data_IF_185194524641
#
_entry.id   IF_185194524641
#
_cell.length_a   1.000
_cell.length_b   1.000
_cell.length_c   1.000
_cell.angle_alpha   90.00
_cell.angle_beta   90.00
_cell.angle_gamma   90.00
#
_symmetry.space_group_name_H-M   'P 1'
#
loop_
_entity.id
_entity.type
_entity.pdbx_description
1 polymer ?
#
# COMPACT_ATOMS: atom_id res chain seq x y z
N UNK A 1 -5.55 -33.70 17.91
CA UNK A 1 -4.85 -32.28 17.21
C UNK A 1 -4.18 -32.30 16.47
N UNK A 2 -4.15 -32.48 15.03
CA UNK A 2 -3.41 -32.59 13.90
C UNK A 2 -2.87 -31.04 14.13
N UNK A 3 -1.39 -30.66 13.80
CA UNK A 3 -0.85 -29.59 13.54
C UNK A 3 -1.30 -28.84 12.14
N UNK A 4 -2.15 -27.71 12.13
CA UNK A 4 -2.64 -27.26 10.84
C UNK A 4 -1.88 -26.88 9.97
N UNK A 5 -0.22 -27.19 9.74
CA UNK A 5 0.54 -26.22 8.84
C UNK A 5 1.36 -27.88 8.67
N UNK A 6 1.38 -28.67 7.95
CA UNK A 6 1.76 -29.89 7.20
C UNK A 6 2.05 -28.94 6.14
N UNK A 7 3.90 -28.82 5.44
CA UNK A 7 3.43 -28.54 3.61
C UNK A 7 3.94 -29.14 3.16
N UNK A 8 2.59 -29.78 2.15
CA UNK A 8 2.85 -30.91 1.53
C UNK A 8 3.36 -30.57 -0.14
N UNK A 9 3.68 -29.76 -0.60
CA UNK A 9 4.38 -29.37 -1.45
C UNK A 9 5.19 -27.71 -1.64
N UNK A 10 6.03 -27.96 -1.96
CA UNK A 10 7.03 -26.69 -2.35
C UNK A 10 7.71 -26.46 -3.62
N UNK A 11 7.57 -25.59 -4.14
CA UNK A 11 8.28 -24.79 -5.48
C UNK A 11 9.29 -24.09 -5.03
N UNK A 12 10.33 -24.30 -6.02
CA UNK A 12 11.67 -23.08 -6.07
C UNK A 12 11.10 -22.42 -7.46
N UNK A 13 11.39 -20.92 -7.05
CA UNK A 13 10.95 -20.10 -7.87
C UNK A 13 12.37 -19.35 -8.06
N UNK A 14 12.73 -18.70 -9.54
CA UNK A 14 13.67 -18.12 -9.70
C UNK A 14 13.44 -16.42 -9.38
N UNK A 15 13.68 -15.69 -8.09
CA UNK A 15 13.04 -14.38 -7.49
C UNK A 15 13.14 -13.09 -8.52
N UNK A 16 12.04 -12.85 -9.22
CA UNK A 16 12.17 -12.14 -10.05
C UNK A 16 13.44 -10.63 -10.02
N UNK A 17 13.76 -10.81 -10.69
CA UNK A 17 15.13 -10.12 -10.94
C UNK A 17 14.78 -8.26 -11.24
N UNK A 18 13.87 -8.26 -12.42
CA UNK A 18 12.97 -6.85 -12.83
C UNK A 18 12.13 -6.99 -13.03
N UNK A 19 11.24 -5.91 -12.90
CA UNK A 19 10.03 -5.31 -12.20
C UNK A 19 9.11 -5.37 -13.89
N UNK A 20 7.63 -5.83 -14.11
CA UNK A 20 7.05 -5.36 -15.13
C UNK A 20 6.98 -4.00 -15.41
N UNK A 21 7.01 -3.55 -16.30
CA UNK A 21 6.47 -1.80 -16.52
C UNK A 21 5.23 -1.59 -15.87
N UNK A 22 4.83 -1.02 -15.04
CA UNK A 22 3.57 -0.37 -14.34
C UNK A 22 2.93 -0.34 -16.24
N UNK A 23 1.53 -0.91 -16.63
CA UNK A 23 0.80 -1.18 -17.31
C UNK A 23 0.51 0.49 -17.81
N UNK A 24 -0.21 1.09 -19.50
CA UNK A 24 -0.37 2.16 -19.29
C UNK A 24 -1.58 2.64 -18.26
N UNK A 25 -2.28 2.34 -17.78
CA UNK A 25 -3.35 2.50 -16.99
C UNK A 25 -3.43 2.15 -15.82
N UNK A 26 -2.84 2.90 -14.92
CA UNK A 26 -2.25 2.52 -14.01
C UNK A 26 -2.82 4.04 -12.70
N UNK A 27 -3.98 3.78 -12.11
CA UNK A 27 -4.69 4.76 -10.66
C UNK A 27 -4.76 3.99 -9.33
N UNK A 28 -3.75 3.27 -9.31
CA UNK A 28 -3.59 2.74 -7.95
C UNK A 28 -1.93 2.12 -7.75
N UNK A 29 -0.89 2.72 -7.07
CA UNK A 29 0.34 2.38 -6.51
C UNK A 29 0.12 2.52 -4.62
N UNK A 30 0.94 1.29 -3.98
CA UNK A 30 1.05 1.16 -3.00
C UNK A 30 2.62 1.01 -2.40
N UNK A 31 2.75 2.76 -2.08
CA UNK A 31 4.06 2.84 -1.17
C UNK A 31 4.19 2.24 -0.10
N UNK A 32 5.33 1.46 0.25
CA UNK A 32 5.68 0.82 1.46
C UNK A 32 6.70 1.13 1.82
N UNK A 33 6.97 1.55 3.48
CA UNK A 33 8.49 1.95 4.19
C UNK A 33 7.95 0.89 5.13
N UNK A 34 7.29 -0.45 5.55
CA UNK A 34 6.97 -1.42 5.58
C UNK A 34 8.17 -2.29 6.53
N UNK A 35 8.32 -2.54 7.77
CA UNK A 35 9.88 -3.15 8.28
C UNK A 35 9.01 -4.68 8.72
N UNK A 36 7.79 -4.78 9.48
CA UNK A 36 7.44 -6.23 9.53
C UNK A 36 7.14 -6.89 8.20
N UNK A 37 7.63 -8.18 8.13
CA UNK A 37 7.07 -8.83 6.93
C UNK A 37 5.89 -9.70 6.78
N UNK A 38 5.01 -9.77 8.09
CA UNK A 38 3.75 -9.86 7.79
C UNK A 38 2.66 -9.02 7.58
N UNK A 39 3.13 -7.69 7.81
CA UNK A 39 2.47 -6.95 7.63
C UNK A 39 2.40 -6.34 6.29
N UNK A 40 3.84 -6.31 5.93
CA UNK A 40 3.33 -6.25 3.79
C UNK A 40 2.96 -7.22 3.62
N UNK A 41 3.21 -7.89 3.74
CA UNK A 41 2.40 -9.60 3.10
C UNK A 41 0.96 -9.01 3.27
N UNK A 42 0.29 -8.90 4.66
CA UNK A 42 -1.16 -8.63 4.45
C UNK A 42 -1.67 -7.30 3.35
N UNK A 43 -0.30 -6.46 3.44
CA UNK A 43 -1.52 -4.96 2.56
C UNK A 43 -0.76 -5.54 1.28
N UNK A 44 -0.16 -6.34 0.55
CA UNK A 44 -0.18 -7.18 -0.72
C UNK A 44 -0.65 -7.55 -0.90
N UNK A 45 -1.51 -8.37 -0.15
CA UNK A 45 -2.99 -9.25 -0.24
C UNK A 45 -4.09 -8.33 -0.49
N UNK A 46 -4.38 -7.14 0.37
CA UNK A 46 -4.91 -6.02 0.56
C UNK A 46 -4.83 -5.34 -0.68
N UNK A 47 -4.09 -4.85 -1.11
CA UNK A 47 -4.02 -4.10 -2.41
C UNK A 47 -4.67 -4.68 -3.65
N UNK A 48 -3.84 -6.08 -3.89
CA UNK A 48 -4.48 -7.39 -4.73
C UNK A 48 -6.09 -7.37 -4.68
N UNK A 49 -6.87 -7.77 -3.22
CA UNK A 49 -8.10 -7.33 -3.24
C UNK A 49 -9.19 -6.32 -3.84
N UNK A 50 -8.47 -5.26 -3.29
CA UNK A 50 -9.11 -3.51 -3.75
C UNK A 50 -8.42 -3.11 -5.13
N UNK A 51 -7.85 -4.27 -5.92
CA UNK A 51 -7.64 -3.87 -7.29
C UNK A 51 -6.64 -2.70 -7.30
N UNK A 52 -5.76 -2.19 -5.97
CA UNK A 52 -4.39 -1.53 -6.53
C UNK A 52 -3.38 -2.14 -7.93
N UNK A 53 -3.16 -1.26 -8.54
CA UNK A 53 -2.26 -1.32 -9.87
C UNK A 53 -0.60 -2.01 -9.88
N UNK A 54 0.05 -1.72 -8.56
CA UNK A 54 1.35 -2.25 -8.15
C UNK A 54 1.59 -1.72 -6.41
N UNK A 55 2.81 -2.29 -6.49
CA UNK A 55 3.35 -1.99 -4.60
C UNK A 55 5.11 -1.31 -5.33
N UNK A 56 5.56 0.08 -4.56
CA UNK A 56 6.40 0.31 -4.57
C UNK A 56 7.42 0.12 -3.35
N UNK A 57 8.23 -0.46 -2.97
CA UNK A 57 9.05 -0.98 -1.83
C UNK A 57 10.26 0.33 -1.74
N UNK A 58 10.50 1.15 -0.78
CA UNK A 58 11.70 1.94 -0.34
C UNK A 58 12.68 1.37 0.07
N UNK A 59 14.01 1.40 -0.20
CA UNK A 59 15.46 0.50 0.21
C UNK A 59 15.21 -0.25 1.66
N UNK A 60 14.54 0.59 2.72
CA UNK A 60 14.65 0.24 4.26
C UNK A 60 13.13 -0.54 4.51
N UNK A 61 12.50 -0.84 2.95
CA UNK A 61 11.50 -1.76 3.61
C UNK A 61 11.72 -3.48 3.42
N UNK A 62 11.40 -3.98 4.16
CA UNK A 62 11.50 -5.66 4.36
C UNK A 62 11.22 -6.43 3.14
N UNK A 63 11.66 -7.57 2.71
CA UNK A 63 11.75 -8.27 1.52
C UNK A 63 10.20 -8.67 1.00
N UNK A 64 9.79 -8.45 -0.42
CA UNK A 64 8.46 -9.25 -0.20
C UNK A 64 8.24 -10.80 -0.26
N UNK A 65 9.39 -11.41 -0.54
CA UNK A 65 9.77 -12.89 -0.84
C UNK A 65 9.99 -13.70 0.39
N UNK A 66 10.25 -12.96 1.71
CA UNK A 66 10.84 -13.94 2.61
C UNK A 66 9.32 -14.58 2.88
N UNK A 67 9.78 -15.63 3.87
CA UNK A 67 8.49 -16.45 4.16
C UNK A 67 7.56 -16.21 5.25
N UNK A 68 7.77 -15.23 5.73
CA UNK A 68 6.83 -14.36 6.84
C UNK A 68 5.93 -13.85 5.58
N UNK A 69 6.60 -12.98 4.84
CA UNK A 69 5.62 -12.30 3.83
C UNK A 69 5.14 -12.98 2.63
N UNK A 70 5.68 -14.04 2.29
CA UNK A 70 4.85 -14.85 1.40
C UNK A 70 3.77 -15.63 1.97
N UNK A 71 3.93 -16.41 3.14
CA UNK A 71 2.64 -16.42 4.08
C UNK A 71 1.11 -15.78 4.37
N UNK A 72 1.86 -14.64 4.59
CA UNK A 72 0.85 -13.40 4.80
C UNK A 72 0.09 -13.15 3.51
N UNK A 73 0.88 -13.02 2.56
CA UNK A 73 0.26 -12.73 1.12
C UNK A 73 -0.30 -13.47 0.34
N UNK A 74 -0.49 -14.53 0.77
CA UNK A 74 -1.50 -15.98 0.31
C UNK A 74 -1.20 -16.07 -0.95
N UNK A 75 -0.38 -15.82 -1.65
CA UNK A 75 0.05 -15.58 -3.23
C UNK A 75 -0.01 -14.47 -3.59
N UNK A 76 -0.76 -13.45 -3.10
CA UNK A 76 -1.36 -11.62 -3.93
C UNK A 76 0.57 -11.73 -4.23
N UNK A 77 1.77 -11.66 -3.91
CA UNK A 77 2.84 -11.23 -4.35
C UNK A 77 3.36 -11.86 -5.54
N UNK A 78 2.70 -12.66 -6.44
CA UNK A 78 2.83 -13.17 -7.21
C UNK A 78 1.51 -12.69 -8.21
N UNK A 79 0.85 -11.83 -8.03
CA UNK A 79 -0.38 -10.96 -8.79
C UNK A 79 -0.07 -9.71 -9.12
N UNK A 80 0.46 -9.42 -8.04
CA UNK A 80 0.93 -7.61 -8.80
C UNK A 80 2.36 -7.04 -8.83
N UNK A 81 2.59 -6.67 -9.84
CA UNK A 81 3.54 -6.13 -9.90
C UNK A 81 4.40 -5.29 -8.36
N UNK A 82 5.60 -5.60 -7.88
CA UNK A 82 6.15 -5.06 -6.98
C UNK A 82 7.26 -4.56 -7.62
N UNK A 83 8.21 -3.47 -7.01
CA UNK A 83 8.76 -2.82 -7.52
C UNK A 83 9.77 -2.44 -6.29
N UNK A 84 11.09 -2.47 -6.13
CA UNK A 84 11.88 -1.50 -5.23
C UNK A 84 12.62 -1.00 -5.70
N UNK A 85 12.58 0.30 -5.41
CA UNK A 85 13.40 1.49 -5.80
C UNK A 85 13.93 3.17 -4.96
N UNK A 86 14.45 3.70 -5.45
CA UNK A 86 14.90 4.85 -4.45
C UNK A 86 13.78 6.13 -4.57
N UNK A 87 13.85 7.21 -3.86
CA UNK A 87 13.02 7.98 -3.82
C UNK A 87 13.02 8.63 -5.38
N UNK A 88 14.14 8.45 -5.68
CA UNK A 88 14.18 9.58 -7.05
C UNK A 88 13.51 8.30 -7.99
N UNK A 89 13.29 7.23 -7.95
CA UNK A 89 12.91 6.22 -8.92
C UNK A 89 11.64 6.55 -8.95
N UNK A 90 10.87 6.73 -7.64
CA UNK A 90 9.53 6.86 -7.21
C UNK A 90 9.20 8.25 -7.90
N UNK A 91 9.93 9.23 -7.59
CA UNK A 91 9.41 10.41 -8.54
C UNK A 91 9.64 10.73 -9.54
N UNK A 92 10.39 9.51 -9.97
CA UNK A 92 10.21 9.49 -12.09
C UNK A 92 9.02 8.64 -12.18
N UNK A 93 8.55 7.94 -11.20
CA UNK A 93 7.43 7.64 -11.50
C UNK A 93 5.86 7.97 -11.47
N UNK A 94 6.27 9.17 -10.16
CA UNK A 94 4.73 9.91 -9.82
C UNK A 94 4.78 10.80 -11.18
N UNK A 95 5.64 11.36 -11.78
CA UNK A 95 5.96 12.33 -12.68
C UNK A 95 5.29 11.79 -13.73
N UNK A 96 5.84 10.82 -14.09
CA UNK A 96 5.38 10.26 -15.51
C UNK A 96 4.11 9.82 -15.95
N UNK A 97 3.28 9.24 -14.68
CA UNK A 97 2.67 8.88 -14.59
C UNK A 97 1.22 9.92 -13.78
N UNK A 98 1.42 11.44 -13.34
CA UNK A 98 1.22 12.32 -13.10
C UNK A 98 -0.04 11.46 -11.89
N UNK A 99 1.18 11.03 -11.03
CA UNK A 99 -0.17 10.42 -9.44
C UNK A 99 0.02 11.65 -8.60
N UNK A 100 -0.97 11.93 -8.04
CA UNK A 100 -1.47 12.21 -6.52
C UNK A 100 -0.44 11.57 -5.21
N UNK A 101 0.35 12.08 -4.20
CA UNK A 101 0.77 11.21 -3.45
C UNK A 101 0.06 11.72 -2.28
N UNK A 102 -0.45 10.73 -1.55
CA UNK A 102 -1.55 10.72 0.24
C UNK A 102 -0.15 9.82 1.24
N UNK A 103 -0.23 10.50 2.45
CA UNK A 103 0.51 9.86 3.34
C UNK A 103 -0.82 9.59 4.65
N UNK A 104 -0.63 8.09 4.96
CA UNK A 104 -1.48 7.98 6.18
C UNK A 104 -0.71 8.21 7.14
N UNK A 105 -1.11 9.36 8.11
CA UNK A 105 -0.55 9.80 9.68
C UNK A 105 -1.72 9.93 10.46
N UNK A 106 -1.05 9.45 11.72
CA UNK A 106 -2.12 9.52 12.58
C UNK A 106 -2.68 10.83 13.14
N UNK A 107 -3.54 11.23 13.31
CA UNK A 107 -4.03 12.78 14.48
C UNK A 107 -3.06 13.33 15.42
N UNK A 108 -2.95 12.80 16.31
CA UNK A 108 -1.91 12.93 17.76
C UNK A 108 -0.72 13.06 17.13
N UNK A 109 -0.14 12.91 16.20
CA UNK A 109 1.24 13.58 16.22
C UNK A 109 1.75 14.59 15.87
N UNK A 110 1.64 15.32 16.92
CA UNK A 110 2.32 16.89 16.75
C UNK A 110 3.09 17.30 15.84
N UNK A 111 3.93 16.48 15.21
CA UNK A 111 4.69 16.92 14.16
C UNK A 111 4.62 17.24 12.76
N UNK A 112 2.70 17.36 12.23
CA UNK A 112 2.81 18.05 10.96
C UNK A 112 2.28 19.35 11.37
N UNK A 113 3.68 20.23 10.93
CA UNK A 113 2.93 21.61 10.81
C UNK A 113 2.02 21.33 9.18
N UNK A 114 1.50 20.55 8.72
CA UNK A 114 0.44 20.38 7.43
C UNK A 114 -0.55 19.98 7.54
N UNK A 115 -1.80 20.53 6.87
CA UNK A 115 -3.00 19.72 6.77
C UNK A 115 -3.00 18.64 6.64
N UNK A 116 -4.02 17.78 7.91
CA UNK A 116 -4.36 16.54 7.88
C UNK A 116 -5.30 16.26 7.19
N UNK A 117 -6.04 15.47 6.01
CA UNK A 117 -7.27 15.46 5.83
C UNK A 117 -7.81 14.53 6.92
N UNK A 118 -9.01 14.67 7.10
CA UNK A 118 -9.60 13.61 7.66
C UNK A 118 -10.15 12.38 6.29
N UNK A 119 -9.79 11.26 7.10
CA UNK A 119 -10.69 10.03 5.64
C UNK A 119 -12.29 10.22 5.63
N UNK A 120 -12.64 10.73 4.47
CA UNK A 120 -14.12 10.14 4.52
C UNK A 120 -14.52 10.27 2.97
N UNK A 121 -16.05 9.59 2.92
CA UNK A 121 -16.77 9.23 1.82
C UNK A 121 -16.30 10.42 0.71
N UNK A 122 -16.24 11.50 1.11
CA UNK A 122 -16.36 12.92 0.17
C UNK A 122 -14.74 12.88 -0.26
N UNK A 123 -13.95 12.63 0.86
CA UNK A 123 -12.58 12.83 0.48
C UNK A 123 -12.12 11.69 -0.78
N UNK A 124 -13.18 10.26 -0.05
CA UNK A 124 -12.58 9.07 -1.48
C UNK A 124 -13.33 9.64 -2.86
N UNK A 125 -14.93 9.87 -2.81
CA UNK A 125 -15.55 10.51 -3.65
C UNK A 125 -14.78 11.63 -4.73
N UNK A 126 -13.91 12.43 -3.93
CA UNK A 126 -13.03 13.42 -4.94
C UNK A 126 -11.66 12.95 -5.45
N UNK A 127 -11.00 11.45 -4.88
CA UNK A 127 -9.81 10.96 -5.85
C UNK A 127 -10.35 9.92 -6.64
N UNK A 128 -11.78 9.55 -7.03
CA UNK A 128 -12.15 9.06 -7.74
C UNK A 128 -11.17 9.12 -9.27
N UNK A 129 -10.89 10.27 -9.76
CA UNK A 129 -10.71 10.21 -11.05
C UNK A 129 -9.07 10.47 -11.07
N UNK A 130 -8.53 10.68 -9.74
CA UNK A 130 -6.88 10.72 -9.71
C UNK A 130 -6.27 9.28 -9.61
N UNK A 131 -4.94 9.50 -9.90
CA UNK A 131 -4.44 8.12 -9.80
C UNK A 131 -3.29 8.58 -8.77
N UNK A 132 -3.85 7.57 -7.83
CA UNK A 132 -3.22 7.60 -6.50
C UNK A 132 -1.80 7.16 -6.02
N UNK A 133 -1.45 7.60 -5.37
CA UNK A 133 0.53 6.53 -4.69
C UNK A 133 -0.35 6.33 -3.08
N UNK A 134 -0.87 5.66 -2.76
CA UNK A 134 -1.16 5.66 -1.08
C UNK A 134 0.45 5.35 -0.04
N UNK A 135 0.88 6.05 0.65
CA UNK A 135 2.28 6.13 1.32
C UNK A 135 1.87 5.56 2.92
N UNK A 136 2.47 3.99 3.40
CA UNK A 136 2.74 3.94 4.34
C UNK A 136 3.56 3.87 5.32
N UNK A 137 4.06 4.50 6.51
CA UNK A 137 5.16 5.06 7.24
C UNK A 137 5.33 3.34 7.92
N UNK A 138 6.74 3.61 8.31
CA UNK A 138 6.89 2.71 9.36
C UNK A 138 6.21 2.28 10.53
N UNK A 139 6.20 1.33 11.13
CA UNK A 139 5.93 0.66 12.20
C UNK A 139 6.46 1.86 13.68
N UNK A 140 7.60 1.66 13.23
CA UNK A 140 8.57 2.58 14.33
C UNK A 140 8.57 4.20 13.88
N UNK A 141 9.11 4.35 13.50
CA UNK A 141 9.54 5.57 12.61
C UNK A 141 8.80 6.38 12.11
N UNK A 142 7.14 5.83 11.90
CA UNK A 142 6.73 6.67 11.10
C UNK A 142 6.71 7.17 9.38
N UNK A 143 6.49 8.06 9.53
CA UNK A 143 6.41 8.86 7.90
C UNK A 143 8.18 9.60 7.82
N UNK A 144 8.94 9.53 6.47
CA UNK A 144 9.93 10.11 6.38
C UNK A 144 9.93 11.25 6.48
N UNK A 145 11.36 12.40 6.44
CA UNK A 145 10.55 13.63 6.21
C UNK A 145 10.35 14.35 4.77
N UNK A 146 11.29 13.48 4.05
CA UNK A 146 10.62 13.28 2.65
C UNK A 146 8.99 12.66 1.93
N UNK A 147 8.84 12.33 2.95
CA UNK A 147 6.84 11.45 2.71
C UNK A 147 6.44 12.54 2.95
N UNK A 148 6.98 13.29 4.44
CA UNK A 148 5.85 14.18 5.09
C UNK A 148 5.93 15.62 3.73
N UNK A 149 6.90 15.51 2.83
CA UNK A 149 7.38 16.76 2.42
C UNK A 149 6.28 16.59 0.84
N UNK A 150 6.69 15.18 0.38
CA UNK A 150 6.19 14.96 -0.89
C UNK A 150 4.20 14.90 -0.83
N UNK A 151 3.78 14.06 0.40
CA UNK A 151 2.71 13.88 0.48
C UNK A 151 1.79 14.82 0.96
N UNK A 152 0.45 14.73 0.54
CA UNK A 152 -0.89 15.26 1.38
C UNK A 152 -0.71 14.41 2.48
N UNK A 153 -1.69 14.49 3.83
CA UNK A 153 -1.33 13.91 4.71
C UNK A 153 -3.51 13.23 4.56
N UNK A 154 -2.83 11.95 5.31
CA UNK A 154 -4.50 11.79 5.72
C UNK A 154 -4.77 10.85 6.96
N UNK A 155 -5.16 11.16 7.91
CA UNK A 155 -5.73 10.48 8.69
C UNK A 155 -7.19 9.35 9.14
N UNK A 156 -7.38 8.28 9.66
CA UNK A 156 -8.35 7.76 9.76
C UNK A 156 -8.87 8.16 11.31
N UNK A 157 -9.98 8.45 11.22
CA UNK A 157 -11.00 9.63 12.54
C UNK A 157 -11.05 8.41 13.36
N UNK A 158 -10.36 8.41 14.57
CA UNK A 158 -10.50 7.21 15.78
C UNK A 158 -10.86 8.12 16.79
N UNK A 159 -12.20 7.57 17.48
CA UNK A 159 -12.75 8.23 18.46
C UNK A 159 -11.83 7.08 19.71
N UNK A 160 -11.69 7.63 20.95
CA UNK A 160 -11.52 7.28 22.41
C UNK A 160 -9.34 7.54 22.58
N UNK A 161 -8.94 6.88 23.27
CA UNK A 161 -7.57 7.47 23.46
C UNK A 161 -6.68 6.03 22.71
N UNK A 162 -7.10 6.05 21.96
CA UNK A 162 -5.87 4.98 20.98
C UNK A 162 -5.08 6.37 20.10
N UNK A 163 -3.60 6.40 19.89
CA UNK A 163 -3.27 6.96 18.94
C UNK A 163 -2.76 6.40 17.76
N UNK A 164 -2.88 5.03 17.46
CA UNK A 164 -2.89 4.50 16.30
C UNK A 164 -2.92 3.49 16.13
N UNK A 165 -3.63 2.99 14.62
CA UNK A 165 -3.79 2.15 14.05
C UNK A 165 -2.49 0.49 13.72
N UNK A 166 -2.45 -0.72 13.72
CA UNK A 166 -1.36 -0.96 13.16
C UNK A 166 -1.19 -1.11 11.77
N UNK A 167 -0.31 -0.97 10.74
CA UNK A 167 -0.17 -0.53 9.47
C UNK A 167 -1.31 -1.18 8.54
N UNK A 168 -1.22 -2.28 8.97
CA UNK A 168 -1.83 -3.89 7.90
C UNK A 168 -3.26 -3.73 7.94
N UNK A 169 -3.91 -2.86 9.17
CA UNK A 169 -5.13 -2.32 9.34
C UNK A 169 -5.23 -0.97 8.75
N UNK A 170 -4.58 -0.28 9.14
CA UNK A 170 -4.60 1.21 8.52
C UNK A 170 -5.11 1.10 7.22
N UNK A 171 -3.88 0.56 6.65
CA UNK A 171 -3.34 0.28 5.23
C UNK A 171 -4.57 -0.43 4.29
N UNK A 172 -5.28 -1.30 5.04
CA UNK A 172 -6.52 -1.99 4.75
C UNK A 172 -7.59 -1.30 4.34
N UNK A 173 -7.97 0.01 5.37
CA UNK A 173 -9.32 0.46 5.33
C UNK A 173 -8.49 2.10 4.39
N UNK A 174 -7.59 2.33 3.77
CA UNK A 174 -7.14 3.49 3.42
C UNK A 174 -7.42 2.93 1.85
N UNK A 175 -6.60 1.71 1.61
CA UNK A 175 -6.70 0.74 0.48
C UNK A 175 -8.25 0.08 -0.54
N UNK A 176 -9.22 0.21 0.60
CA UNK A 176 -10.63 0.01 0.40
C UNK A 176 -11.25 1.31 0.30
N UNK A 177 -10.83 2.45 1.04
CA UNK A 177 -11.83 3.87 0.41
C UNK A 177 -11.16 4.11 -0.37
N UNK A 178 -10.04 4.29 -1.23
CA UNK A 178 -9.41 5.03 -1.59
C UNK A 178 -9.31 3.87 -2.95
N UNK A 179 -9.78 3.05 -2.71
CA UNK A 179 -9.59 2.73 -4.26
C UNK A 179 -9.87 2.47 -5.43
N UNK A 180 -9.30 2.65 -6.73
CA UNK A 180 -9.38 3.42 -8.12
C UNK A 180 -11.03 2.57 -8.21
N UNK A 181 -12.12 3.46 -8.60
CA UNK A 181 -13.39 3.36 -8.99
C UNK A 181 -13.28 3.04 -10.48
N UNK A 182 -12.65 3.58 -11.59
CA UNK A 182 -12.30 3.17 -13.03
C UNK A 182 -12.66 1.15 -13.60
N UNK A 183 -12.36 0.61 -12.52
CA UNK A 183 -12.65 -0.32 -12.25
C UNK A 183 -13.83 -1.59 -11.71
N UNK A 184 -14.88 -0.93 -10.87
CA UNK A 184 -15.81 -1.23 -9.99
C UNK A 184 -17.29 -1.38 -11.06
N UNK A 185 -17.20 -0.80 -12.04
CA UNK A 185 -18.29 -0.35 -13.19
C UNK A 185 -17.90 -1.24 -14.08
N UNK A 186 -17.27 -2.58 -13.91
CA UNK A 186 -17.22 -3.39 -14.84
C UNK A 186 -17.17 -4.79 -13.63
N UNK A 187 -18.20 -4.54 -12.34
CA UNK A 187 -18.42 -5.59 -11.62
C UNK A 187 -19.68 -6.39 -12.42
N UNK A 188 -20.35 -6.12 -12.73
CA UNK A 188 -22.08 -6.43 -13.35
C UNK A 188 -21.77 -7.07 -14.98
N UNK A 189 -20.78 -7.35 -15.26
CA UNK A 189 -20.77 -7.99 -16.84
C UNK A 189 -19.82 -9.64 -16.69
N UNK A 190 -20.08 -10.64 -16.08
CA UNK A 190 -19.64 -11.88 -16.54
C UNK A 190 -20.90 -12.87 -15.67
N UNK A 191 -21.43 -13.83 -17.21
CA UNK A 191 -22.45 -14.50 -16.32
C UNK A 191 -22.33 -15.87 -15.51
#
# INVERSE_FOLDING_TARGET
MQSADSTEAIAVMHMPNHFRDLRSHEDGMLLMGCSDPGNLGTLIRSACAFKWDGVFLLPACCGPFNGKAVRAARGASLQLPIVSGTWHDLHALMTKYGMKMMAGHPESSSAASKEIYSLSKELADSMLNESLCLVLGSEGNGLSAETLQACELVNIPMEGTFESLNVSVAGGIFLFMLQPKGQIGKRTSTP
#
